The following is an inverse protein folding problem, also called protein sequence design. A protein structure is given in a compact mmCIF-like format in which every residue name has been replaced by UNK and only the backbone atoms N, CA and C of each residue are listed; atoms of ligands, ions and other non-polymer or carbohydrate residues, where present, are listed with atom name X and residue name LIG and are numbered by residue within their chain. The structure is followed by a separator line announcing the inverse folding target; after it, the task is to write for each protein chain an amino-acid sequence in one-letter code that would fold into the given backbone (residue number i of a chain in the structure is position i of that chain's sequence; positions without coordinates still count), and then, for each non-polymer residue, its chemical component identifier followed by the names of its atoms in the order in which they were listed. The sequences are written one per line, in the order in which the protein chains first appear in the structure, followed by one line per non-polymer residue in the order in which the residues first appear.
data_IF_017981090138
#
_entry.id   IF_017981090138
#
_cell.length_a   1.000
_cell.length_b   1.000
_cell.length_c   1.000
_cell.angle_alpha   90.00
_cell.angle_beta   90.00
_cell.angle_gamma   90.00
#
_symmetry.space_group_name_H-M   'P 1'
#
loop_
_entity.id
_entity.type
_entity.pdbx_description
1 polymer ?
#
# COMPACT_ATOMS: atom_id res chain seq x y z
N UNK A 1 -0.05 24.88 14.38
CA UNK A 1 -0.53 23.93 14.81
C UNK A 1 0.91 22.50 13.54
N UNK A 2 0.95 21.80 14.91
CA UNK A 2 2.39 21.03 14.65
C UNK A 2 1.46 19.94 13.26
N UNK A 3 2.34 19.53 12.03
CA UNK A 3 2.01 18.58 10.96
C UNK A 3 1.96 17.48 11.35
N UNK A 4 0.55 16.30 11.77
CA UNK A 4 0.52 15.39 11.42
C UNK A 4 0.77 14.50 10.11
N UNK A 5 1.42 12.96 10.76
CA UNK A 5 0.99 12.29 9.21
C UNK A 5 0.18 10.65 9.60
N UNK A 6 -0.64 10.68 8.64
CA UNK A 6 -1.60 9.73 9.15
C UNK A 6 -0.54 8.54 7.97
N UNK A 7 -0.74 7.12 8.51
CA UNK A 7 -0.11 5.83 8.31
C UNK A 7 -1.14 4.98 8.02
N UNK A 8 -2.12 5.19 6.69
CA UNK A 8 -3.03 4.79 6.65
C UNK A 8 -3.53 3.02 6.24
N UNK A 9 -3.85 2.21 6.85
CA UNK A 9 -4.21 1.34 6.48
C UNK A 9 -3.21 -0.20 6.64
N UNK A 10 -2.09 0.50 8.19
CA UNK A 10 -0.68 0.07 8.66
C UNK A 10 -0.90 -0.84 9.98
N UNK A 11 -1.50 -1.87 10.14
CA UNK A 11 -1.50 -2.53 11.18
C UNK A 11 -0.10 -2.97 11.57
N UNK A 12 0.57 -3.34 11.41
CA UNK A 12 2.15 -3.24 11.43
C UNK A 12 3.23 -1.90 12.29
N UNK A 13 2.84 -0.81 12.27
CA UNK A 13 2.84 0.07 12.28
C UNK A 13 4.96 0.22 12.08
N UNK A 14 5.29 -0.86 10.85
CA UNK A 14 6.36 -0.40 10.26
C UNK A 14 6.80 1.22 9.65
N UNK A 15 6.24 1.73 9.30
CA UNK A 15 6.35 3.27 8.60
C UNK A 15 6.40 4.30 9.58
N UNK A 16 5.02 3.85 10.29
CA UNK A 16 4.94 4.93 11.69
C UNK A 16 5.98 4.89 12.54
N UNK A 17 7.08 3.27 13.32
CA UNK A 17 7.75 3.69 13.58
C UNK A 17 9.05 4.49 13.14
N UNK A 18 9.13 4.02 11.39
CA UNK A 18 10.69 4.88 11.61
C UNK A 18 10.19 6.23 11.56
N UNK A 19 9.38 7.13 10.93
CA UNK A 19 8.80 8.33 10.76
C UNK A 19 8.75 8.78 12.05
N UNK A 20 8.21 8.21 13.12
CA UNK A 20 8.61 8.84 14.70
C UNK A 20 10.23 8.81 15.05
N UNK A 21 11.19 7.97 14.77
CA UNK A 21 11.97 7.87 14.98
C UNK A 21 12.79 9.02 14.69
N UNK A 22 12.64 9.42 13.11
CA UNK A 22 13.23 10.58 13.00
C UNK A 22 12.44 12.13 13.30
N UNK A 23 11.32 12.34 14.34
CA UNK A 23 10.43 13.29 15.15
C UNK A 23 9.84 13.90 13.86
N UNK A 24 9.13 12.67 13.27
CA UNK A 24 7.62 12.94 12.79
C UNK A 24 6.13 12.31 13.57
N UNK A 25 5.45 13.51 13.85
CA UNK A 25 4.19 13.01 14.82
C UNK A 25 3.21 12.60 13.53
N UNK A 26 3.58 11.11 12.93
CA UNK A 26 2.89 10.05 12.68
C UNK A 26 2.17 8.80 13.83
N UNK A 27 0.58 8.49 12.87
CA UNK A 27 -0.16 7.77 13.63
C UNK A 27 -0.52 6.89 13.04
N UNK A 28 -0.45 5.18 12.44
CA UNK A 28 -1.06 4.20 12.22
C UNK A 28 -2.21 4.32 12.52
N UNK A 29 -3.18 4.15 10.92
CA UNK A 29 -4.78 3.68 11.15
C UNK A 29 -5.23 2.05 10.42
N UNK A 30 -6.14 1.40 11.16
CA UNK A 30 -6.31 0.04 10.72
C UNK A 30 -7.75 -0.10 11.38
N UNK A 31 -8.69 -1.00 10.86
CA UNK A 31 -9.51 -2.12 11.31
C UNK A 31 -8.81 -2.72 12.84
N UNK A 32 -7.60 -3.52 12.55
CA UNK A 32 -7.18 -4.20 13.66
C UNK A 32 -6.16 -3.63 14.56
N UNK A 33 -6.13 -4.04 15.64
CA UNK A 33 -4.77 -3.85 16.65
C UNK A 33 -3.70 -3.63 16.06
N UNK A 34 -3.05 -3.02 16.78
CA UNK A 34 -1.63 -2.57 15.83
C UNK A 34 -0.59 -3.72 16.45
N UNK A 35 0.26 -4.79 15.67
CA UNK A 35 1.12 -5.51 16.08
C UNK A 35 2.56 -4.62 16.07
N UNK A 36 3.04 -3.93 15.43
CA UNK A 36 4.07 -2.91 15.98
C UNK A 36 4.32 -2.53 17.42
N UNK A 37 3.76 -3.18 18.47
CA UNK A 37 3.91 -2.95 20.08
C UNK A 37 3.78 -1.20 20.24
N UNK A 38 3.41 -0.21 19.73
CA UNK A 38 3.29 1.10 20.04
C UNK A 38 1.43 1.49 19.70
N UNK A 39 0.65 1.12 20.96
CA UNK A 39 -0.39 1.27 20.85
C UNK A 39 -0.96 2.91 20.86
N UNK A 40 0.00 3.77 21.45
CA UNK A 40 -0.80 5.31 21.98
C UNK A 40 -0.20 6.00 20.61
N UNK A 41 0.39 5.30 19.14
CA UNK A 41 0.40 5.74 18.25
C UNK A 41 -0.50 4.93 16.74
N UNK A 42 -1.23 4.58 17.04
CA UNK A 42 -2.31 3.78 16.49
C UNK A 42 -3.44 4.04 16.83
N UNK A 43 -4.16 4.50 15.49
CA UNK A 43 -5.62 4.08 15.51
C UNK A 43 -6.56 3.31 15.17
N UNK A 44 -7.29 2.49 16.23
CA UNK A 44 -8.37 1.45 15.56
C UNK A 44 -9.36 2.17 14.70
N UNK A 45 -9.30 2.35 13.72
CA UNK A 45 -10.54 2.78 13.20
C UNK A 45 -10.63 2.88 11.69
N UNK A 46 -11.71 3.55 10.88
CA UNK A 46 -11.84 3.58 9.43
C UNK A 46 -10.89 4.91 8.53
N UNK A 47 -9.68 4.07 7.68
CA UNK A 47 -8.56 5.03 7.22
C UNK A 47 -9.27 6.68 7.00
N UNK A 48 -10.60 5.91 6.42
CA UNK A 48 -11.42 7.34 5.01
C UNK A 48 -11.99 8.34 5.92
N UNK A 49 -12.38 8.22 7.07
CA UNK A 49 -13.11 8.86 8.47
C UNK A 49 -11.88 9.63 8.75
N UNK A 50 -10.46 9.05 9.06
CA UNK A 50 -9.16 9.90 9.81
C UNK A 50 -8.71 10.64 8.40
N UNK A 51 -8.54 9.74 6.87
CA UNK A 51 -7.81 11.10 6.01
C UNK A 51 -8.28 12.33 5.49
N UNK A 52 -10.30 12.30 5.75
CA UNK A 52 -11.17 13.45 6.00
C UNK A 52 -11.01 14.34 6.77
N UNK A 53 -10.64 14.00 8.36
CA UNK A 53 -10.54 14.87 9.12
C UNK A 53 -10.62 16.04 9.43
N UNK A 54 -9.20 16.55 8.75
CA UNK A 54 -8.80 17.62 8.49
C UNK A 54 -7.76 18.01 9.38
N UNK A 55 -7.10 16.64 10.03
CA UNK A 55 -6.08 16.59 11.14
C UNK A 55 -4.64 16.72 10.06
N UNK A 56 -4.68 15.51 9.22
CA UNK A 56 -3.23 15.54 9.03
C UNK A 56 -2.88 16.15 7.39
N UNK A 57 -1.66 16.52 7.37
CA UNK A 57 -0.91 17.20 6.49
C UNK A 57 -0.29 16.32 5.60
N UNK A 58 0.26 14.97 5.68
CA UNK A 58 0.71 13.96 5.06
C UNK A 58 -0.18 12.57 5.29
N UNK A 59 -0.06 11.68 4.26
CA UNK A 59 -0.70 10.35 4.41
C UNK A 59 0.34 9.26 3.44
N UNK A 60 0.49 7.90 3.96
CA UNK A 60 0.66 7.23 3.76
C UNK A 60 -0.37 5.94 3.60
N UNK A 61 0.00 5.53 2.65
CA UNK A 61 -1.33 4.59 2.96
C UNK A 61 -1.32 3.13 2.39
N UNK A 62 -1.78 2.29 2.68
CA UNK A 62 -1.91 0.76 2.30
C UNK A 62 -2.99 0.18 1.79
N UNK A 63 -4.12 0.82 1.15
CA UNK A 63 -5.32 0.01 0.60
C UNK A 63 -5.07 -1.41 0.02
N UNK A 64 -6.58 -2.01 0.86
CA UNK A 64 -6.22 -3.08 0.28
C UNK A 64 -5.92 -3.60 -1.40
N UNK A 65 -5.12 -4.87 -1.50
CA UNK A 65 -4.73 -5.19 -2.89
C UNK A 65 -5.65 -6.60 -3.39
N UNK A 66 -6.21 -7.00 -2.78
CA UNK A 66 -6.98 -8.23 -2.77
C UNK A 66 -7.25 -8.48 -3.88
N UNK A 67 -8.36 -7.44 -4.58
CA UNK A 67 -9.47 -7.27 -6.06
C UNK A 67 -8.77 -6.95 -6.67
N UNK A 68 -7.48 -5.91 -6.75
CA UNK A 68 -6.97 -5.07 -7.63
C UNK A 68 -5.62 -6.14 -8.92
N UNK A 69 -5.17 -6.98 -8.31
CA UNK A 69 -3.97 -7.43 -8.50
C UNK A 69 -4.39 -8.58 -9.83
N UNK A 70 -3.29 -8.90 -10.76
CA UNK A 70 -2.80 -9.88 -11.54
C UNK A 70 -3.36 -11.22 -11.18
N UNK A 71 -2.96 -11.54 -10.01
CA UNK A 71 -3.26 -13.04 -9.43
C UNK A 71 -4.67 -12.86 -8.55
N UNK A 72 -6.13 -11.85 -8.94
CA UNK A 72 -7.10 -11.74 -8.68
C UNK A 72 -7.87 -11.65 -9.90
N UNK A 73 -7.62 -11.11 -10.85
CA UNK A 73 -8.50 -10.89 -11.85
C UNK A 73 -8.95 -12.25 -12.90
N UNK A 74 -8.42 -13.57 -13.05
CA UNK A 74 -9.02 -14.70 -13.62
C UNK A 74 -10.26 -14.76 -12.92
N UNK A 75 -10.49 -14.75 -11.10
CA UNK A 75 -11.75 -14.81 -10.71
C UNK A 75 -12.96 -13.56 -11.09
N UNK A 76 -12.34 -12.39 -12.21
CA UNK A 76 -13.96 -11.64 -12.09
C UNK A 76 -14.92 -12.60 -13.44
N UNK A 77 -14.60 -13.66 -13.71
CA UNK A 77 -15.27 -14.96 -14.40
C UNK A 77 -15.57 -16.13 -13.99
N UNK A 78 -16.49 -16.44 -14.22
CA UNK A 78 -16.68 -17.56 -13.94
C UNK A 78 -16.30 -18.66 -15.03
N UNK A 79 -16.39 -19.98 -14.75
CA UNK A 79 -15.98 -21.19 -15.63
C UNK A 79 -15.99 -21.35 -17.07
N UNK A 80 -17.80 -20.82 -16.88
CA UNK A 80 -18.59 -20.91 -17.85
C UNK A 80 -18.10 -19.50 -19.04
N UNK A 81 -17.73 -18.67 -18.47
CA UNK A 81 -16.90 -17.19 -19.17
C UNK A 81 -18.20 -15.82 -18.63
N UNK A 82 -18.94 -16.54 -17.72
CA UNK A 82 -20.22 -15.29 -17.46
C UNK A 82 -19.27 -14.80 -15.76
N UNK A 83 -19.53 -12.90 -16.08
CA UNK A 83 -19.19 -12.52 -14.79
C UNK A 83 -19.67 -12.72 -13.75
N UNK A 84 -18.41 -12.94 -12.67
CA UNK A 84 -18.64 -13.15 -11.27
C UNK A 84 -19.02 -11.40 -10.77
N UNK A 85 -20.17 -11.54 -10.32
CA UNK A 85 -21.21 -10.20 -9.84
C UNK A 85 -20.34 -9.70 -8.54
N UNK A 86 -20.49 -11.46 -8.13
CA UNK A 86 -19.92 -10.73 -6.28
C UNK A 86 -18.25 -10.22 -6.28
N UNK A 87 -17.60 -10.68 -7.34
CA UNK A 87 -16.34 -10.29 -7.58
C UNK A 87 -15.62 -8.89 -8.55
N UNK A 88 -16.57 -8.40 -9.04
CA UNK A 88 -16.95 -7.06 -9.32
C UNK A 88 -17.02 -6.04 -8.45
N UNK A 89 -18.25 -6.27 -7.86
CA UNK A 89 -18.39 -5.46 -6.58
C UNK A 89 -17.74 -5.26 -5.91
N UNK A 90 -16.90 -6.20 -5.45
CA UNK A 90 -15.13 -6.22 -4.09
C UNK A 90 -14.55 -5.83 -5.32
N UNK A 91 -13.92 -5.70 -6.85
CA UNK A 91 -13.74 -4.85 -7.09
C UNK A 91 -13.75 -3.22 -7.21
N UNK A 92 -15.04 -3.12 -7.32
CA UNK A 92 -15.09 -1.88 -7.64
C UNK A 92 -15.49 -1.02 -5.84
N UNK A 93 -15.56 -1.84 -4.76
CA UNK A 93 -15.21 -1.23 -3.71
C UNK A 93 -13.84 -0.89 -3.34
N UNK A 94 -13.13 -1.86 -3.72
CA UNK A 94 -11.68 -1.37 -3.67
C UNK A 94 -11.23 -0.33 -4.72
N UNK A 95 -11.78 -0.23 -5.57
CA UNK A 95 -11.00 0.80 -6.26
C UNK A 95 -11.76 2.27 -6.08
N UNK A 96 -12.65 2.74 -5.29
CA UNK A 96 -13.35 3.41 -4.67
C UNK A 96 -12.54 3.70 -3.48
N UNK A 97 -12.30 2.45 -2.49
CA UNK A 97 -11.55 3.15 -1.56
C UNK A 97 -10.09 3.66 -1.53
N UNK A 98 -9.54 3.22 -3.21
CA UNK A 98 -8.31 3.94 -3.23
C UNK A 98 -8.30 5.02 -3.76
N UNK A 99 -9.61 5.78 -4.50
CA UNK A 99 -9.46 6.71 -5.06
C UNK A 99 -9.75 7.66 -3.85
N UNK A 100 -10.80 7.15 -2.97
CA UNK A 100 -11.26 8.16 -1.90
C UNK A 100 -9.48 8.35 -0.73
N UNK A 101 -8.99 7.44 -1.08
CA UNK A 101 -7.75 7.76 0.02
C UNK A 101 -6.65 8.60 -1.26
N UNK A 102 -6.42 8.90 -2.33
CA UNK A 102 -5.86 9.09 -3.36
C UNK A 102 -6.08 10.42 -3.28
N UNK A 103 -7.25 11.04 -3.27
CA UNK A 103 -8.18 12.04 -3.25
C UNK A 103 -8.70 12.67 -1.98
N UNK A 104 -7.87 12.17 -1.04
CA UNK A 104 -8.11 13.28 0.65
C UNK A 104 -7.37 14.51 0.31
N UNK A 105 -8.50 15.77 1.08
CA UNK A 105 -7.44 16.71 1.57
C UNK A 105 -6.62 16.74 2.21
N UNK A 106 -5.77 15.98 1.76
CA UNK A 106 -4.09 16.14 2.38
C UNK A 106 -2.93 16.76 1.15
N UNK A 107 -2.19 17.51 1.74
CA UNK A 107 -1.05 17.83 0.52
C UNK A 107 -0.27 17.08 0.26
N UNK A 108 0.62 16.29 1.14
CA UNK A 108 1.29 15.38 1.03
C UNK A 108 0.53 13.80 0.94
N UNK A 109 0.58 12.95 -0.41
CA UNK A 109 0.21 11.54 0.13
C UNK A 109 1.18 10.39 -1.19
N UNK A 110 1.37 9.40 -0.49
CA UNK A 110 1.75 8.23 -0.91
C UNK A 110 0.83 6.77 -0.76
N UNK A 111 0.67 6.43 -1.88
CA UNK A 111 -0.44 5.23 -1.95
C UNK A 111 0.54 4.10 -2.34
N UNK A 112 0.74 2.85 -1.61
CA UNK A 112 1.32 1.78 -2.08
C UNK A 112 0.31 0.89 -2.34
N UNK A 113 0.48 -0.16 -3.47
CA UNK A 113 -0.26 -1.04 -3.98
C UNK A 113 0.71 -2.19 -4.60
N UNK A 114 0.74 -3.35 -4.97
CA UNK A 114 0.86 -4.44 -6.07
C UNK A 114 0.90 -4.07 -7.56
N UNK A 115 1.27 -4.52 -8.29
CA UNK A 115 0.85 -4.08 -10.00
C UNK A 115 -0.89 -4.39 -9.96
N UNK A 116 -1.81 -3.32 -10.56
CA UNK A 116 -3.02 -3.51 -10.46
C UNK A 116 -3.23 -4.23 -11.61
N UNK A 117 -4.11 -4.78 -12.02
CA UNK A 117 -4.32 -5.47 -13.31
C UNK A 117 -5.40 -4.49 -14.17
N UNK A 118 -5.39 -4.43 -15.42
CA UNK A 118 -5.74 -3.56 -16.90
C UNK A 118 -7.29 -2.69 -15.68
N UNK A 119 -8.54 -3.27 -15.53
CA UNK A 119 -9.16 -3.03 -14.78
C UNK A 119 -9.23 -2.26 -13.55
N UNK A 120 -8.55 -2.10 -12.58
CA UNK A 120 -8.46 -1.72 -11.20
C UNK A 120 -7.58 -0.36 -12.06
N UNK A 121 -6.68 -0.29 -13.21
CA UNK A 121 -5.72 0.41 -13.09
C UNK A 121 -6.86 1.73 -13.79
N UNK A 122 -7.40 1.28 -15.00
CA UNK A 122 -8.11 1.89 -16.30
C UNK A 122 -9.57 2.40 -16.10
N UNK A 123 -9.81 1.76 -14.99
CA UNK A 123 -11.23 1.74 -14.86
C UNK A 123 -12.74 0.45 -15.70
N UNK A 124 -13.33 0.29 -15.43
CA UNK A 124 -14.39 -0.04 -15.82
C UNK A 124 -16.02 0.02 -15.87
N UNK A 125 -16.42 -0.83 -17.05
CA UNK A 125 -18.39 -0.57 -16.68
C UNK A 125 -18.80 -1.90 -16.63
N UNK A 126 -19.28 -2.07 -15.50
CA UNK A 126 -20.00 -3.62 -15.26
C UNK A 126 -21.51 -3.17 -14.68
N UNK A 127 -22.22 -4.32 -15.47
CA UNK A 127 -23.61 -4.49 -15.01
C UNK A 127 -24.61 -3.55 -14.59
N UNK A 128 -24.99 -2.85 -15.14
CA UNK A 128 -25.52 -1.12 -14.87
C UNK A 128 -25.15 -0.50 -13.72
N UNK A 129 -24.05 -0.46 -13.19
CA UNK A 129 -23.35 -0.04 -12.11
C UNK A 129 -22.59 1.95 -12.72
N UNK A 130 -22.84 1.82 -13.93
CA UNK A 130 -22.13 3.15 -14.87
C UNK A 130 -20.81 2.35 -14.82
N UNK A 131 -19.99 3.56 -15.06
CA UNK A 131 -18.58 3.67 -15.12
C UNK A 131 -18.08 3.95 -13.83
N UNK A 132 -17.15 3.44 -13.41
CA UNK A 132 -16.04 2.95 -12.21
C UNK A 132 -14.76 3.70 -12.54
N UNK A 133 -14.40 4.97 -12.41
CA UNK A 133 -13.03 5.44 -13.00
C UNK A 133 -11.48 4.93 -12.28
N UNK A 134 -10.86 4.04 -12.82
CA UNK A 134 -9.33 3.39 -12.10
C UNK A 134 -8.89 4.09 -11.39
N UNK A 135 -7.98 3.82 -10.63
CA UNK A 135 -7.06 4.17 -9.76
C UNK A 135 -5.87 5.03 -10.39
N UNK A 136 -5.70 4.73 -11.50
CA UNK A 136 -4.64 5.34 -12.71
C UNK A 136 -3.34 4.53 -12.62
N UNK A 137 -2.32 5.08 -13.26
CA UNK A 137 -1.11 4.92 -13.52
C UNK A 137 -0.07 4.87 -12.21
N UNK A 138 0.66 4.20 -12.09
CA UNK A 138 1.52 4.50 -10.44
C UNK A 138 2.74 5.55 -11.04
N UNK A 139 3.65 6.48 -10.89
CA UNK A 139 4.18 7.13 -10.46
C UNK A 139 5.90 6.45 -10.57
N UNK A 140 6.02 5.00 -9.64
CA UNK A 140 6.84 4.87 -9.36
C UNK A 140 6.38 3.00 -8.55
N UNK A 141 7.54 2.17 -9.75
CA UNK A 141 7.65 0.53 -9.38
C UNK A 141 8.64 0.65 -8.59
N UNK A 142 8.74 0.22 -7.06
CA UNK A 142 9.99 -0.24 -5.74
C UNK A 142 10.27 -1.61 -5.88
N UNK A 143 11.02 -2.25 -5.45
CA UNK A 143 11.20 -3.86 -5.13
C UNK A 143 12.20 -3.59 -4.07
N UNK A 144 11.96 -4.73 -2.97
CA UNK A 144 13.16 -4.80 -1.78
C UNK A 144 14.29 -5.01 -2.20
N UNK A 145 14.66 -5.56 -3.36
CA UNK A 145 16.50 -5.04 -3.32
C UNK A 145 16.77 -4.26 -3.43
N UNK A 146 16.02 -2.94 -3.81
CA UNK A 146 16.69 -1.70 -4.05
C UNK A 146 16.65 -1.04 -2.55
N UNK A 147 16.52 -1.77 -1.84
CA UNK A 147 16.49 -1.18 -0.07
C UNK A 147 16.84 -2.26 0.88
N UNK A 148 17.83 -2.81 -0.07
CA UNK A 148 18.67 -4.14 1.21
C UNK A 148 18.03 -5.55 1.64
N UNK A 149 16.86 -5.90 0.94
CA UNK A 149 16.44 -7.10 1.36
C UNK A 149 16.11 -7.76 0.11
N UNK A 150 17.49 -8.91 -0.47
CA UNK A 150 17.03 -9.58 -1.43
C UNK A 150 15.99 -10.15 -1.64
N UNK A 151 14.83 -9.52 -1.96
CA UNK A 151 13.50 -10.38 -1.99
C UNK A 151 12.95 -9.65 -3.08
N UNK A 152 11.88 -9.79 -3.94
CA UNK A 152 10.83 -9.59 -4.83
C UNK A 152 9.65 -9.55 -4.37
N UNK A 153 9.05 -8.51 -4.43
CA UNK A 153 7.73 -7.57 -3.96
C UNK A 153 7.77 -6.35 -4.92
N UNK A 154 6.85 -6.61 -6.35
CA UNK A 154 7.05 -5.52 -6.82
C UNK A 154 5.45 -4.62 -6.21
N UNK A 155 6.07 -2.96 -5.67
CA UNK A 155 5.41 -2.36 -5.07
C UNK A 155 5.63 -1.25 -6.06
N UNK A 156 4.62 -0.47 -6.16
CA UNK A 156 3.42 0.56 -7.15
C UNK A 156 3.20 1.72 -6.18
N UNK A 157 3.95 2.58 -6.42
CA UNK A 157 3.72 4.24 -5.43
C UNK A 157 3.44 4.79 -6.50
N UNK A 158 1.87 5.61 -6.28
CA UNK A 158 0.91 7.18 -6.28
C UNK A 158 1.31 8.38 -5.13
N UNK A 159 1.94 9.13 -5.89
CA UNK A 159 2.43 10.29 -5.37
C UNK A 159 2.07 11.25 -5.27
N UNK A 160 1.36 12.25 -4.37
CA UNK A 160 1.31 13.60 -4.46
C UNK A 160 1.91 14.28 -3.71
N UNK A 161 2.72 15.52 -4.50
CA UNK A 161 3.47 16.49 -3.17
C UNK A 161 4.69 15.50 -2.91
N UNK A 162 5.02 14.19 -3.19
CA UNK A 162 6.44 14.20 -2.71
C UNK A 162 6.94 13.64 -3.65
N UNK A 163 8.76 13.44 -3.45
CA UNK A 163 9.25 12.85 -4.33
C UNK A 163 9.37 11.22 -4.72
N UNK A 164 9.76 10.79 -5.97
CA UNK A 164 10.44 9.73 -5.73
C UNK A 164 11.54 9.09 -4.77
N UNK A 165 11.43 7.98 -4.34
CA UNK A 165 11.93 7.13 -3.58
C UNK A 165 13.22 6.77 -4.49
N UNK A 166 14.70 6.78 -3.59
CA UNK A 166 15.85 6.44 -4.28
C UNK A 166 16.63 5.45 -3.30
N UNK A 167 16.74 4.62 -4.30
CA UNK A 167 17.58 3.80 -3.87
C UNK A 167 18.35 3.46 -3.11
N UNK A 168 18.41 3.08 -1.59
CA UNK A 168 19.45 3.22 -0.57
C UNK A 168 20.65 2.07 -0.45
N UNK A 169 20.42 0.93 -0.92
CA UNK A 169 21.26 -0.12 -0.70
C UNK A 169 20.45 -1.10 -1.80
N UNK A 170 21.54 -0.83 -3.06
CA UNK A 170 20.57 -1.89 -4.11
C UNK A 170 21.48 -3.25 -4.11
N UNK A 171 20.87 -4.61 -3.58
CA UNK A 171 21.24 -5.73 -3.06
C UNK A 171 20.59 -6.36 -4.53
N UNK A 172 20.68 -6.23 -5.65
CA UNK A 172 20.02 -7.11 -6.75
C UNK A 172 20.83 -8.07 -7.15
N UNK A 173 22.47 -7.62 -7.36
CA UNK A 173 23.14 -9.04 -7.68
C UNK A 173 22.80 -10.19 -6.88
N UNK A 174 22.66 -9.80 -5.56
CA UNK A 174 22.14 -11.12 -4.81
C UNK A 174 21.32 -11.68 -4.50
N UNK A 175 20.15 -11.15 -4.76
CA UNK A 175 18.78 -11.45 -5.12
C UNK A 175 18.68 -12.67 -6.33
N UNK A 176 19.63 -12.40 -7.45
CA UNK A 176 19.62 -12.75 -8.88
C UNK A 176 20.07 -14.52 -8.31
N UNK A 177 21.56 -14.25 -6.74
CA UNK A 177 21.84 -15.74 -7.09
C UNK A 177 20.96 -16.39 -6.56
N UNK A 178 19.84 -15.65 -5.62
CA UNK A 178 19.21 -16.79 -4.78
C UNK A 178 18.36 -17.52 -6.10
N UNK A 179 18.03 -18.97 -4.64
CA UNK A 179 17.10 -19.86 -5.37
C UNK A 179 15.58 -19.05 -5.54
N UNK A 180 14.40 -19.57 -6.41
CA UNK A 180 13.37 -18.68 -6.68
C UNK A 180 12.44 -18.91 -5.20
N UNK A 181 12.25 -19.67 -4.47
CA UNK A 181 11.78 -19.33 -2.80
C UNK A 181 11.99 -19.26 -2.16
N UNK A 182 13.30 -18.27 -2.13
CA UNK A 182 14.20 -17.51 -1.09
C UNK A 182 13.94 -16.47 -1.74
N UNK A 183 14.57 -15.74 -3.12
CA UNK A 183 14.33 -14.33 -3.82
C UNK A 183 12.69 -14.30 -3.93
N UNK A 184 11.50 -14.98 -3.93
CA UNK A 184 10.09 -14.44 -4.07
C UNK A 184 9.32 -15.23 -2.77
N UNK A 185 10.11 -15.06 -1.31
CA UNK A 185 9.68 -15.83 0.12
C UNK A 185 8.45 -15.57 0.21
N UNK A 186 7.83 -14.46 0.12
CA UNK A 186 6.17 -14.11 0.37
C UNK A 186 5.51 -14.45 -1.01
N UNK A 187 5.75 -15.14 -2.19
CA UNK A 187 4.76 -15.84 -3.26
C UNK A 187 5.06 -17.38 -2.57
N UNK A 188 5.99 -17.86 -2.34
CA UNK A 188 5.91 -19.52 -1.77
C UNK A 188 5.40 -19.31 -0.21
N UNK A 189 4.84 -18.71 0.48
CA UNK A 189 4.05 -19.12 1.89
C UNK A 189 3.05 -19.96 1.46
N UNK A 190 2.98 -20.21 2.05
CA UNK A 190 1.73 -21.83 2.34
C UNK A 190 0.63 -21.10 2.47
N UNK A 191 -0.50 -21.39 1.98
CA UNK A 191 -1.92 -21.24 2.35
C UNK A 191 -1.96 -20.86 3.85
N UNK A 192 -2.60 -19.86 4.46
CA UNK A 192 -2.97 -19.74 5.67
C UNK A 192 -3.58 -18.48 6.21
N UNK A 193 -3.76 -18.02 7.31
CA UNK A 193 -4.01 -16.90 7.85
C UNK A 193 -2.98 -16.10 7.87
N UNK A 194 -2.10 -16.55 8.16
CA UNK A 194 -0.81 -16.13 8.57
C UNK A 194 -0.44 -15.08 7.15
N UNK A 195 -0.29 -15.77 6.36
CA UNK A 195 -0.17 -15.35 4.83
C UNK A 195 -0.39 -14.35 3.82
N UNK A 196 -1.60 -13.39 4.78
CA UNK A 196 -1.88 -12.43 3.98
C UNK A 196 -1.44 -11.60 5.18
N UNK A 197 -1.27 -11.71 6.29
CA UNK A 197 -0.55 -10.83 7.35
C UNK A 197 1.55 -10.44 7.21
N UNK A 198 1.93 -11.41 6.81
CA UNK A 198 3.13 -11.78 6.04
C UNK A 198 3.20 -10.55 4.89
N UNK A 199 2.30 -11.07 3.78
CA UNK A 199 2.68 -9.82 2.92
C UNK A 199 2.34 -8.52 3.02
N UNK A 200 1.53 -8.43 3.57
CA UNK A 200 0.79 -6.81 4.15
C UNK A 200 2.07 -6.50 4.76
N UNK A 201 2.94 -6.72 5.40
CA UNK A 201 4.14 -5.70 6.02
C UNK A 201 4.80 -5.28 4.97
N UNK A 202 5.49 -4.44 5.17
CA UNK A 202 5.93 -3.46 4.62
C UNK A 202 7.67 -3.69 5.07
N UNK A 203 8.49 -3.85 4.07
CA UNK A 203 9.68 -3.99 4.09
C UNK A 203 10.73 -3.32 4.84
N UNK A 204 11.51 -3.34 6.19
CA UNK A 204 12.03 -3.33 6.79
C UNK A 204 12.93 -1.52 5.95
N UNK A 205 13.87 -1.79 5.16
CA UNK A 205 14.62 -1.04 4.48
C UNK A 205 13.19 0.09 3.36
N UNK A 206 12.35 -0.59 2.96
CA UNK A 206 11.41 0.29 2.44
C UNK A 206 10.81 1.52 3.48
N UNK A 207 10.59 0.97 4.61
CA UNK A 207 9.63 1.79 5.56
C UNK A 207 10.80 2.51 5.95
N UNK A 208 12.56 2.57 6.28
CA UNK A 208 13.60 3.47 6.59
C UNK A 208 13.88 4.38 5.73
N UNK A 209 14.00 3.82 4.20
CA UNK A 209 14.10 4.62 3.23
C UNK A 209 13.09 5.78 2.75
N UNK A 210 11.86 5.42 3.35
CA UNK A 210 10.17 6.17 3.21
C UNK A 210 10.30 7.21 4.30
N UNK A 211 10.48 6.81 5.51
CA UNK A 211 11.03 8.01 6.81
C UNK A 211 12.07 8.37 6.30
N UNK A 212 13.83 7.95 5.60
CA UNK A 212 14.48 9.06 5.83
C UNK A 212 14.18 10.25 5.10
N UNK A 213 13.46 9.85 3.23
CA UNK A 213 13.84 10.50 2.66
C UNK A 213 12.09 11.92 2.60
N UNK A 214 11.81 11.27 3.09
CA UNK A 214 10.31 11.94 3.04
C UNK A 214 10.06 12.77 4.62
N UNK A 215 10.80 12.58 5.55
CA UNK A 215 10.32 12.80 6.86
C UNK A 215 10.65 14.60 6.98
N UNK A 216 11.50 15.29 5.90
CA UNK A 216 11.91 16.77 6.01
C UNK A 216 10.26 17.57 5.33
N UNK A 217 10.02 16.81 4.29
CA UNK A 217 8.38 17.01 3.92
C UNK A 217 7.68 16.90 4.32
N UNK A 218 7.28 16.24 5.44
CA UNK A 218 6.54 16.38 6.73
C UNK A 218 6.71 17.12 8.09
N UNK A 219 7.96 17.16 7.93
CA UNK A 219 8.28 18.78 9.37
C UNK A 219 7.96 19.93 8.70
N UNK A 220 8.55 20.54 7.31
CA UNK A 220 8.25 21.70 6.35
C UNK A 220 6.47 22.18 6.11
#
# INVERSE_FOLDING_TARGET
MEKEVLVACEESQAITIELRKRGVKAFSCDLQDCSGGKPEWHIKGDAIKEAYSGTYYGMIGHPTCTFMTNSGVCWLYNKDGSPNYERWMELKKAVEFFNALKNAPIELIALENPIPHKYARDGFTQMNTGWTPGIGKYDQLIQPYMFGEPESKATCLWLKGLPKLKETNNVKHIWKELPKNKAQRLHYLPPGPERAKLRSKTFKGIAEAVAEQWAGFFKN
#
